data_IF_443072283385
#
_entry.id   IF_443072283385
#
_cell.length_a   1.000
_cell.length_b   1.000
_cell.length_c   1.000
_cell.angle_alpha   90.00
_cell.angle_beta   90.00
_cell.angle_gamma   90.00
#
_symmetry.space_group_name_H-M   'P 1'
#
loop_
_entity.id
_entity.type
_entity.pdbx_description
1 polymer ?
#
# COMPACT_ATOMS: atom_id res chain seq x y z
N UNK A 1 -39.59 36.34 -49.36
CA UNK A 1 -38.89 35.52 -47.94
C UNK A 1 -39.28 34.14 -48.14
N UNK A 2 -38.16 33.44 -48.71
CA UNK A 2 -38.33 31.62 -48.76
C UNK A 2 -37.73 31.59 -47.13
N UNK A 3 -38.21 30.78 -46.96
CA UNK A 3 -37.76 30.52 -45.29
C UNK A 3 -36.47 28.86 -45.98
N UNK A 4 -35.77 29.34 -45.29
CA UNK A 4 -34.48 28.31 -45.55
C UNK A 4 -34.56 27.28 -43.77
N UNK A 5 -34.76 26.05 -44.27
CA UNK A 5 -35.02 24.54 -43.62
C UNK A 5 -33.29 24.59 -43.19
N UNK A 6 -33.15 24.19 -42.17
CA UNK A 6 -32.10 24.04 -41.35
C UNK A 6 -31.82 22.32 -41.43
N UNK A 7 -30.73 21.60 -41.95
CA UNK A 7 -30.67 20.35 -41.92
C UNK A 7 -30.69 19.91 -40.80
N UNK A 8 -32.02 18.14 -40.66
CA UNK A 8 -32.06 17.53 -39.28
C UNK A 8 -30.58 16.82 -39.19
N UNK A 9 -29.72 17.23 -38.03
CA UNK A 9 -28.52 16.60 -37.64
C UNK A 9 -28.80 14.81 -37.29
N UNK A 10 -28.71 13.93 -38.08
CA UNK A 10 -28.12 12.72 -37.56
C UNK A 10 -27.77 12.31 -36.23
N UNK A 11 -28.66 12.08 -35.11
CA UNK A 11 -28.31 11.56 -34.03
C UNK A 11 -27.64 9.92 -34.11
N UNK A 12 -26.54 9.89 -33.82
CA UNK A 12 -25.91 8.63 -33.57
C UNK A 12 -26.08 8.10 -32.51
N UNK A 13 -26.74 7.15 -32.87
CA UNK A 13 -27.72 5.98 -31.36
C UNK A 13 -26.44 5.52 -31.04
N UNK A 14 -26.01 6.09 -29.80
CA UNK A 14 -24.56 5.72 -28.89
C UNK A 14 -24.82 4.00 -28.62
N UNK A 15 -23.81 2.81 -28.85
CA UNK A 15 -23.97 1.66 -28.90
C UNK A 15 -24.09 1.70 -27.19
N UNK A 16 -24.94 1.43 -26.72
CA UNK A 16 -25.02 1.02 -24.88
C UNK A 16 -24.34 -0.25 -24.55
N UNK A 17 -23.87 -0.26 -23.26
CA UNK A 17 -22.46 -1.46 -22.77
C UNK A 17 -23.61 -2.65 -23.05
N UNK A 18 -24.97 -2.71 -22.68
CA UNK A 18 -25.70 -4.54 -22.94
C UNK A 18 -25.45 -4.61 -24.39
N UNK A 19 -25.79 -3.92 -25.59
CA UNK A 19 -26.06 -3.59 -26.65
C UNK A 19 -24.64 -4.51 -27.39
N UNK A 20 -23.38 -3.80 -26.77
CA UNK A 20 -22.10 -4.02 -27.16
C UNK A 20 -21.85 -5.69 -26.74
N UNK A 21 -22.23 -5.74 -25.32
CA UNK A 21 -21.62 -7.43 -25.03
C UNK A 21 -22.64 -8.88 -25.78
N UNK A 22 -23.91 -7.89 -26.06
CA UNK A 22 -24.83 -9.03 -27.06
C UNK A 22 -24.07 -9.11 -28.27
N UNK A 23 -23.88 -8.11 -28.87
CA UNK A 23 -23.11 -8.28 -30.49
C UNK A 23 -21.65 -8.77 -30.98
N UNK A 24 -20.92 -9.22 -29.43
CA UNK A 24 -19.91 -9.47 -29.70
C UNK A 24 -19.87 -10.85 -29.54
N UNK A 25 -21.07 -11.02 -28.46
CA UNK A 25 -21.10 -12.54 -28.30
C UNK A 25 -22.14 -13.70 -29.01
N UNK A 26 -22.40 -12.83 -29.97
CA UNK A 26 -23.25 -13.33 -31.41
C UNK A 26 -22.10 -13.42 -32.06
N UNK A 27 -21.39 -12.17 -32.46
CA UNK A 27 -20.37 -12.52 -33.44
C UNK A 27 -19.28 -13.72 -33.37
N UNK A 28 -18.85 -14.66 -31.99
CA UNK A 28 -18.04 -15.16 -31.78
C UNK A 28 -18.88 -16.61 -31.99
N UNK A 29 -19.72 -16.67 -31.84
CA UNK A 29 -20.58 -17.78 -32.05
C UNK A 29 -21.20 -18.25 -33.64
N UNK A 30 -21.06 -17.12 -34.61
CA UNK A 30 -21.31 -16.97 -35.77
C UNK A 30 -20.31 -17.29 -36.67
N UNK A 31 -18.87 -17.82 -36.23
CA UNK A 31 -17.80 -18.14 -36.73
C UNK A 31 -17.10 -19.75 -36.27
N UNK A 32 -18.21 -20.57 -36.02
CA UNK A 32 -17.76 -21.60 -35.73
C UNK A 32 -18.07 -22.24 -36.60
N UNK A 33 -18.22 -22.65 -37.69
CA UNK A 33 -18.59 -23.04 -39.13
C UNK A 33 -17.90 -23.05 -40.18
N UNK A 34 -16.37 -22.90 -40.18
CA UNK A 34 -15.68 -23.79 -41.10
C UNK A 34 -14.34 -24.34 -40.65
N UNK A 35 -14.08 -26.01 -40.41
CA UNK A 35 -13.22 -26.87 -39.43
C UNK A 35 -11.95 -26.48 -40.50
N UNK A 36 -11.11 -25.35 -40.07
CA UNK A 36 -9.76 -25.07 -39.69
C UNK A 36 -9.01 -25.66 -38.80
N UNK A 37 -8.44 -26.65 -39.17
CA UNK A 37 -7.24 -27.18 -37.65
C UNK A 37 -6.66 -26.00 -37.30
N UNK A 38 -6.90 -24.99 -36.46
CA UNK A 38 -5.89 -24.69 -35.24
C UNK A 38 -5.43 -25.73 -35.00
N UNK A 39 -3.67 -25.78 -35.00
CA UNK A 39 -2.94 -27.01 -34.37
C UNK A 39 -2.66 -25.76 -33.36
N UNK A 40 -3.60 -25.68 -31.96
CA UNK A 40 -3.05 -25.40 -30.26
C UNK A 40 -1.95 -25.55 -30.57
N UNK A 41 -1.32 -25.10 -30.51
CA UNK A 41 0.32 -25.17 -29.71
C UNK A 41 0.52 -25.17 -28.20
N UNK A 42 0.23 -27.16 -28.59
CA UNK A 42 0.22 -27.79 -26.69
C UNK A 42 1.71 -27.42 -26.57
N UNK A 43 2.27 -25.98 -26.52
CA UNK A 43 3.02 -25.67 -25.38
C UNK A 43 3.29 -26.28 -23.78
N UNK A 44 3.50 -27.25 -23.81
CA UNK A 44 3.28 -27.64 -22.05
C UNK A 44 4.20 -26.25 -21.52
N UNK A 45 3.72 -25.09 -21.44
CA UNK A 45 4.10 -23.93 -20.46
C UNK A 45 3.98 -25.14 -19.17
N UNK A 46 5.34 -25.23 -18.57
CA UNK A 46 6.05 -25.50 -17.40
C UNK A 46 5.20 -24.40 -16.89
N UNK A 47 4.18 -24.47 -16.08
CA UNK A 47 3.78 -23.30 -14.94
C UNK A 47 4.82 -23.50 -13.86
N UNK A 48 6.01 -22.84 -13.89
CA UNK A 48 7.10 -23.55 -12.62
C UNK A 48 6.20 -23.06 -11.45
N UNK A 49 5.82 -23.93 -10.72
CA UNK A 49 5.07 -23.89 -9.51
C UNK A 49 5.75 -23.50 -8.37
N UNK A 50 5.56 -22.35 -8.33
CA UNK A 50 5.97 -21.11 -7.16
C UNK A 50 5.75 -22.06 -5.65
N UNK A 51 6.68 -22.85 -5.26
CA UNK A 51 6.66 -22.87 -4.60
C UNK A 51 6.61 -22.13 -2.81
N UNK A 52 5.85 -21.37 -2.58
CA UNK A 52 5.41 -20.53 -1.87
C UNK A 52 6.34 -21.56 -0.38
N UNK A 53 7.21 -20.52 0.40
CA UNK A 53 7.47 -20.80 1.93
C UNK A 53 6.43 -21.39 2.63
N UNK A 54 6.39 -22.41 4.04
CA UNK A 54 5.47 -22.82 4.52
C UNK A 54 5.37 -21.67 5.51
N UNK A 55 3.91 -20.90 5.16
CA UNK A 55 3.71 -19.94 6.48
C UNK A 55 3.70 -20.00 7.69
N UNK A 56 4.80 -19.55 7.86
CA UNK A 56 5.22 -19.58 9.44
C UNK A 56 3.85 -19.30 10.54
N UNK A 57 3.53 -20.12 11.42
CA UNK A 57 2.37 -19.47 12.13
C UNK A 57 2.43 -18.49 13.16
N UNK A 58 4.12 -18.54 12.99
CA UNK A 58 4.25 -17.43 14.12
C UNK A 58 5.86 -16.76 13.65
N UNK A 59 6.25 -15.65 14.08
CA UNK A 59 7.57 -15.06 13.79
C UNK A 59 8.79 -15.97 14.36
N UNK A 60 9.62 -16.13 13.69
CA UNK A 60 10.74 -16.81 13.99
C UNK A 60 11.53 -16.02 15.36
N UNK A 61 11.73 -17.20 16.34
CA UNK A 61 12.43 -16.78 17.52
C UNK A 61 13.58 -16.12 17.00
N UNK A 62 13.87 -14.87 16.96
CA UNK A 62 14.59 -13.75 16.48
C UNK A 62 14.94 -12.67 17.49
N UNK A 63 16.14 -11.93 17.27
CA UNK A 63 16.62 -10.47 18.18
C UNK A 63 14.41 -9.84 18.35
N UNK A 64 14.82 -9.03 19.72
CA UNK A 64 13.42 -8.30 19.33
C UNK A 64 13.67 -7.41 18.12
N UNK A 65 12.56 -7.03 17.29
CA UNK A 65 12.15 -6.19 16.68
C UNK A 65 11.26 -4.97 16.21
N UNK A 66 12.25 -3.50 16.54
CA UNK A 66 12.06 -2.83 16.96
C UNK A 66 11.14 -1.88 16.01
N UNK A 67 9.57 -1.30 16.00
CA UNK A 67 8.86 -0.07 15.45
C UNK A 67 8.91 1.17 15.82
N UNK A 68 8.95 1.67 14.70
CA UNK A 68 8.63 2.94 14.97
C UNK A 68 7.50 3.43 14.65
N UNK A 69 5.50 3.92 14.93
CA UNK A 69 4.65 4.23 14.81
C UNK A 69 4.85 6.27 14.16
N UNK A 70 4.94 6.22 12.80
CA UNK A 70 4.46 8.00 12.33
C UNK A 70 3.09 7.94 11.92
N UNK A 71 2.29 8.88 12.37
CA UNK A 71 1.17 8.95 12.29
C UNK A 71 0.26 7.81 13.31
N UNK A 72 -0.28 9.07 14.53
CA UNK A 72 -1.18 7.94 16.02
C UNK A 72 -2.13 8.26 15.77
N UNK A 73 -3.15 8.32 14.59
CA UNK A 73 -4.54 7.90 14.39
C UNK A 73 -5.02 6.99 14.34
N UNK A 74 -6.00 6.72 14.48
CA UNK A 74 -6.86 5.71 15.15
C UNK A 74 -6.59 4.48 13.78
N UNK A 75 -6.11 4.61 12.43
CA UNK A 75 -5.41 3.85 11.65
C UNK A 75 -3.92 3.60 12.08
N UNK A 76 -2.93 4.60 12.21
CA UNK A 76 -2.30 3.97 12.86
C UNK A 76 -1.95 3.20 14.24
N UNK A 77 -2.71 3.68 15.06
CA UNK A 77 -2.68 2.79 16.66
C UNK A 77 -2.86 1.40 16.06
N UNK A 78 -4.05 0.70 15.54
CA UNK A 78 -4.19 -0.44 14.88
C UNK A 78 -3.32 -0.73 13.81
N UNK A 79 -2.40 -0.21 13.66
CA UNK A 79 -1.62 -0.93 12.79
C UNK A 79 -0.66 -1.28 13.87
N UNK A 80 -0.21 -0.21 14.44
CA UNK A 80 0.85 -0.86 15.84
C UNK A 80 0.39 -2.07 16.68
N UNK A 81 -1.06 -2.19 16.53
CA UNK A 81 -1.69 -3.46 17.64
C UNK A 81 -1.76 -4.38 16.25
N UNK A 82 -1.82 -4.33 15.25
CA UNK A 82 -2.00 -5.49 14.46
C UNK A 82 -0.27 -5.72 14.44
N UNK A 83 0.85 -5.12 14.06
CA UNK A 83 1.95 -5.39 14.21
C UNK A 83 3.09 -5.96 15.41
N UNK A 84 1.92 -5.52 16.76
CA UNK A 84 2.44 -6.77 18.10
C UNK A 84 1.61 -8.16 17.86
N UNK A 85 0.86 -7.73 17.42
CA UNK A 85 -0.07 -9.36 17.19
C UNK A 85 0.48 -10.37 15.85
N UNK A 86 1.74 -9.75 15.22
CA UNK A 86 2.01 -10.55 14.12
C UNK A 86 3.39 -11.52 14.88
N UNK A 87 3.45 -11.47 15.94
CA UNK A 87 4.61 -12.06 16.55
C UNK A 87 5.34 -11.46 18.17
N UNK A 88 5.81 -12.76 18.73
CA UNK A 88 6.24 -12.49 20.31
C UNK A 88 7.40 -11.73 20.59
N UNK A 89 8.00 -11.34 19.14
CA UNK A 89 9.71 -10.64 19.43
C UNK A 89 9.29 -9.07 18.77
N UNK A 90 8.26 -8.45 18.81
CA UNK A 90 7.66 -7.00 18.39
C UNK A 90 7.40 -6.17 19.02
N UNK A 91 8.20 -4.96 18.85
CA UNK A 91 8.29 -3.77 19.90
C UNK A 91 8.08 -3.05 19.30
N UNK A 92 6.62 -1.77 19.57
CA UNK A 92 6.75 -0.70 19.58
C UNK A 92 7.72 0.19 20.82
N UNK A 93 8.25 1.24 20.05
CA UNK A 93 9.54 1.36 20.97
C UNK A 93 9.60 3.12 20.73
N UNK A 94 8.56 3.79 19.54
CA UNK A 94 8.88 4.98 19.37
C UNK A 94 6.98 5.61 18.40
N UNK A 95 6.83 6.22 18.75
CA UNK A 95 5.76 7.27 18.21
C UNK A 95 5.82 8.39 18.20
N UNK A 96 5.18 8.91 16.61
CA UNK A 96 5.39 10.57 15.87
C UNK A 96 4.48 11.02 15.58
N UNK A 97 3.39 11.55 15.93
CA UNK A 97 2.38 12.67 15.33
C UNK A 97 2.57 14.39 15.33
N UNK A 98 1.65 14.62 14.47
CA UNK A 98 1.93 16.41 14.77
C UNK A 98 0.91 16.82 15.76
N UNK A 99 0.07 15.82 16.02
CA UNK A 99 -0.96 16.47 17.13
C UNK A 99 -1.12 15.54 18.41
N UNK A 100 -0.86 16.60 19.82
CA UNK A 100 -0.41 15.67 20.71
C UNK A 100 -2.00 14.86 21.58
N UNK A 101 -2.84 15.14 21.13
CA UNK A 101 -4.34 14.26 21.24
C UNK A 101 -3.90 13.51 21.10
N UNK A 102 -3.44 12.51 19.35
CA UNK A 102 -3.40 11.52 18.77
C UNK A 102 -2.42 10.93 19.22
N UNK A 103 -1.40 11.46 19.79
CA UNK A 103 -0.14 10.44 20.12
C UNK A 103 -0.77 9.70 21.38
N UNK A 104 -1.14 10.70 22.35
CA UNK A 104 -1.10 10.63 23.83
C UNK A 104 -2.45 9.30 23.90
N UNK A 105 -3.31 9.83 22.35
CA UNK A 105 -4.16 8.47 22.64
C UNK A 105 -4.12 7.32 22.34
N UNK A 106 -2.90 7.71 21.09
CA UNK A 106 -2.61 5.78 20.55
C UNK A 106 -1.70 5.25 21.74
N UNK A 107 -0.59 5.99 22.60
CA UNK A 107 0.27 5.66 23.63
C UNK A 107 -0.86 4.93 25.02
N UNK A 108 -1.48 5.57 25.10
CA UNK A 108 -3.03 4.90 26.31
C UNK A 108 -3.43 3.56 26.05
N UNK A 109 -4.05 3.66 24.27
CA UNK A 109 -4.39 2.15 24.02
C UNK A 109 -4.00 1.18 23.70
N UNK A 110 -2.00 1.82 23.44
CA UNK A 110 -1.11 0.60 23.46
C UNK A 110 -0.86 0.18 24.58
N UNK A 111 -0.88 0.94 25.99
CA UNK A 111 -0.63 0.27 27.20
C UNK A 111 -1.80 -0.39 27.35
N UNK A 112 -3.38 -0.08 27.18
CA UNK A 112 -4.17 -0.82 27.41
C UNK A 112 -4.48 -1.85 27.27
N UNK A 113 -4.33 -2.33 25.69
CA UNK A 113 -4.45 -3.14 24.83
C UNK A 113 -3.76 -4.04 24.57
N UNK A 114 -2.51 -3.63 24.81
CA UNK A 114 -0.97 -4.51 24.92
C UNK A 114 0.02 -4.54 25.43
N UNK A 115 -0.09 -3.84 26.53
CA UNK A 115 0.81 -3.47 27.96
C UNK A 115 1.61 -2.97 27.63
N UNK A 116 1.96 -2.01 26.39
CA UNK A 116 3.04 -1.16 26.04
C UNK A 116 3.39 -0.02 26.10
N UNK A 117 4.27 -0.01 27.26
CA UNK A 117 4.71 1.62 27.60
C UNK A 117 6.00 1.93 26.28
N UNK A 118 5.56 3.43 25.72
CA UNK A 118 6.68 4.40 25.22
C UNK A 118 7.06 5.33 26.23
N UNK A 119 8.02 5.50 26.61
CA UNK A 119 8.57 6.33 27.28
C UNK A 119 8.52 7.68 26.72
N UNK A 120 8.30 8.59 27.45
CA UNK A 120 8.21 10.05 27.13
C UNK A 120 9.00 11.03 26.20
N UNK A 121 10.95 10.15 26.06
CA UNK A 121 11.62 10.35 25.36
C UNK A 121 11.75 10.04 23.81
N UNK A 122 10.56 9.12 23.64
CA UNK A 122 10.64 8.23 22.59
C UNK A 122 9.14 8.66 22.00
N UNK A 123 8.26 9.58 22.37
CA UNK A 123 7.40 10.19 21.64
C UNK A 123 7.46 11.42 21.69
N UNK A 124 7.69 11.69 20.05
CA UNK A 124 8.04 12.91 19.13
C UNK A 124 6.47 13.38 18.56
N UNK A 125 6.62 14.82 18.98
CA UNK A 125 5.37 15.82 18.60
C UNK A 125 6.16 16.46 17.53
N UNK A 126 5.06 17.05 16.36
CA UNK A 126 5.13 17.91 15.33
C UNK A 126 6.00 17.64 13.92
N UNK A 127 6.04 18.07 12.87
CA UNK A 127 6.38 17.64 11.51
C UNK A 127 7.85 17.47 11.60
N UNK A 128 8.68 17.06 12.18
CA UNK A 128 9.53 16.60 11.82
C UNK A 128 9.92 15.39 12.81
N UNK A 129 8.47 15.03 13.67
CA UNK A 129 8.42 13.64 14.62
C UNK A 129 9.17 12.47 13.61
N UNK A 130 8.22 12.45 12.39
CA UNK A 130 8.73 11.50 10.87
C UNK A 130 10.29 11.03 11.20
N UNK A 131 11.28 12.38 11.31
CA UNK A 131 13.09 12.19 11.19
C UNK A 131 12.87 11.08 12.76
N UNK A 132 12.77 12.01 14.01
CA UNK A 132 12.57 11.71 14.87
C UNK A 132 12.44 9.95 15.41
N UNK A 133 11.46 9.66 14.92
CA UNK A 133 11.38 8.29 14.92
C UNK A 133 12.32 7.22 14.73
N UNK A 134 12.78 8.21 12.96
CA UNK A 134 13.42 7.07 12.13
C UNK A 134 14.88 6.76 12.73
N UNK A 135 15.43 7.94 13.61
CA UNK A 135 16.35 8.59 14.41
C UNK A 135 16.61 7.98 15.73
N UNK A 136 15.75 7.13 16.12
CA UNK A 136 15.51 6.67 17.70
C UNK A 136 15.83 5.21 18.04
N UNK A 137 16.60 4.84 17.09
CA UNK A 137 16.94 3.03 16.94
C UNK A 137 16.07 2.29 16.97
N UNK A 138 14.95 2.52 15.88
CA UNK A 138 14.15 1.12 15.21
C UNK A 138 14.35 0.69 13.89
N UNK A 139 14.07 -0.38 14.18
CA UNK A 139 14.75 -1.48 12.86
C UNK A 139 13.97 -1.15 11.29
N UNK A 140 12.25 -0.86 11.67
CA UNK A 140 11.03 -1.01 11.05
C UNK A 140 10.51 0.58 11.52
N UNK A 141 9.82 1.04 10.23
CA UNK A 141 8.69 1.81 10.77
C UNK A 141 7.13 1.98 10.13
N UNK A 142 6.21 2.12 11.00
CA UNK A 142 4.74 2.04 10.33
C UNK A 142 4.64 3.23 10.12
N UNK A 143 4.33 3.31 8.56
CA UNK A 143 4.34 5.04 7.95
C UNK A 143 2.20 5.35 8.04
N UNK A 144 1.96 5.67 9.02
CA UNK A 144 0.30 5.93 8.36
C UNK A 144 -0.25 7.22 8.72
N UNK A 145 0.88 8.40 8.11
CA UNK A 145 0.71 9.73 8.04
C UNK A 145 -0.54 9.92 6.78
N UNK A 146 -0.86 10.31 6.38
CA UNK A 146 -1.71 11.32 5.08
C UNK A 146 -0.49 11.24 4.40
N UNK A 147 -1.44 11.08 2.63
CA UNK A 147 -0.71 10.01 1.63
C UNK A 147 0.28 10.95 1.04
N UNK A 148 -0.16 12.57 0.88
CA UNK A 148 0.72 13.78 1.26
C UNK A 148 2.66 13.80 1.39
N UNK A 149 2.33 13.14 3.04
CA UNK A 149 3.77 13.04 3.46
C UNK A 149 4.38 11.97 3.41
N UNK A 150 3.77 10.64 2.64
CA UNK A 150 4.13 9.27 2.88
C UNK A 150 5.80 9.68 1.54
N UNK A 151 5.68 10.58 0.56
CA UNK A 151 6.69 9.84 -0.34
C UNK A 151 8.08 10.67 0.06
N UNK A 152 8.28 11.58 1.48
CA UNK A 152 9.05 12.47 1.99
C UNK A 152 9.58 11.47 3.15
N UNK A 153 8.48 10.44 3.95
CA UNK A 153 9.43 9.56 5.04
C UNK A 153 9.50 8.36 4.59
N UNK A 154 8.87 8.11 3.19
CA UNK A 154 9.36 6.60 2.79
C UNK A 154 11.21 6.51 2.28
N UNK A 155 11.05 8.14 1.65
CA UNK A 155 12.72 7.99 1.15
C UNK A 155 13.54 8.48 2.00
N UNK A 156 12.91 9.31 3.65
CA UNK A 156 13.94 8.92 4.85
C UNK A 156 14.07 7.66 5.28
N UNK A 157 13.06 7.36 5.64
CA UNK A 157 13.23 5.70 5.84
C UNK A 157 14.54 4.46 4.99
N UNK A 158 14.57 4.48 3.83
CA UNK A 158 14.81 4.32 3.02
C UNK A 158 16.59 4.59 3.24
N UNK A 159 16.91 6.07 3.00
CA UNK A 159 18.20 6.53 3.59
C UNK A 159 18.55 6.04 4.95
N UNK A 160 17.63 6.16 5.79
CA UNK A 160 18.50 5.47 6.98
C UNK A 160 18.81 4.14 6.90
N UNK A 161 18.39 3.13 6.00
CA UNK A 161 18.50 1.94 6.39
C UNK A 161 16.99 1.07 7.05
N UNK A 162 16.02 1.84 7.16
CA UNK A 162 14.94 0.84 7.46
C UNK A 162 13.90 0.17 6.90
N UNK A 163 13.28 -0.74 7.55
CA UNK A 163 12.84 -1.20 6.45
C UNK A 163 10.96 -0.69 6.88
N UNK A 164 9.64 -0.75 6.09
CA UNK A 164 8.72 0.10 5.99
C UNK A 164 7.66 -0.66 5.77
N UNK A 165 6.96 -0.55 6.50
CA UNK A 165 5.01 -0.84 6.23
C UNK A 165 4.53 0.28 6.14
N UNK A 166 3.91 0.73 4.57
CA UNK A 166 3.48 1.68 4.30
C UNK A 166 1.82 2.00 4.18
N UNK A 167 0.96 2.62 4.64
CA UNK A 167 -0.30 2.57 4.63
C UNK A 167 -0.70 3.08 2.85
N UNK A 168 -1.82 2.25 2.73
CA UNK A 168 -2.43 3.01 1.45
C UNK A 168 -3.24 4.24 1.36
N UNK A 169 -3.27 5.42 0.39
CA UNK A 169 -2.43 5.06 -0.88
C UNK A 169 -1.52 5.86 -0.57
N UNK A 170 -0.21 5.25 -1.19
CA UNK A 170 0.99 5.65 -1.15
C UNK A 170 1.28 7.44 -1.31
N UNK A 171 0.31 7.77 -2.40
CA UNK A 171 0.71 9.28 -2.58
C UNK A 171 -0.61 10.13 -3.14
N UNK A 172 -0.29 11.04 -3.01
CA UNK A 172 -1.57 12.33 -3.60
C UNK A 172 -1.78 12.43 -5.12
N UNK A 173 -0.19 12.26 -5.90
CA UNK A 173 0.03 12.48 -7.25
C UNK A 173 0.65 11.73 -7.75
N UNK A 174 0.80 12.09 -9.15
CA UNK A 174 2.16 11.11 -9.68
C UNK A 174 3.18 11.08 -9.52
N UNK A 175 3.39 12.67 -9.39
CA UNK A 175 5.02 12.53 -8.79
C UNK A 175 5.54 11.98 -7.63
N UNK A 176 5.04 12.21 -6.48
CA UNK A 176 5.14 11.50 -5.41
C UNK A 176 4.94 10.13 -5.45
N UNK A 177 3.96 9.32 -6.10
CA UNK A 177 4.17 7.85 -6.84
C UNK A 177 5.45 7.05 -7.64
N UNK A 178 5.86 8.44 -8.54
CA UNK A 178 7.26 8.01 -8.74
C UNK A 178 8.53 8.29 -7.89
N UNK A 179 8.47 9.19 -7.13
CA UNK A 179 9.36 9.31 -5.94
C UNK A 179 9.45 8.08 -4.91
N UNK A 180 8.32 7.68 -4.51
CA UNK A 180 7.89 6.05 -3.90
C UNK A 180 8.64 5.38 -4.82
N UNK A 181 8.04 4.79 -5.99
CA UNK A 181 9.11 3.73 -6.79
C UNK A 181 10.57 4.10 -6.83
N UNK A 182 11.07 5.37 -6.81
CA UNK A 182 12.70 5.36 -6.80
C UNK A 182 12.88 5.09 -5.51
N UNK A 183 12.21 5.23 -4.55
CA UNK A 183 12.63 4.78 -2.62
C UNK A 183 12.66 3.18 -2.80
N UNK A 184 11.67 2.97 -3.69
CA UNK A 184 11.59 1.22 -3.13
C UNK A 184 12.29 0.46 -4.27
N UNK A 185 13.09 1.25 -5.58
CA UNK A 185 14.26 0.20 -5.96
C UNK A 185 15.48 0.56 -5.36
N UNK A 186 15.49 1.73 -4.44
CA UNK A 186 16.65 1.64 -3.18
C UNK A 186 16.75 1.01 -2.34
N UNK A 187 15.47 0.62 -1.69
CA UNK A 187 14.86 -0.28 -0.64
C UNK A 187 15.70 -1.60 -1.08
N UNK A 188 14.98 -2.03 -2.42
CA UNK A 188 15.24 -3.29 -2.95
C UNK A 188 17.29 -3.64 -2.94
N UNK A 189 17.49 -2.78 -3.67
CA UNK A 189 19.60 -2.62 -3.55
C UNK A 189 19.87 -2.52 -2.38
N UNK A 190 18.75 -2.59 -1.29
CA UNK A 190 19.50 -2.32 0.04
C UNK A 190 19.35 -3.88 0.78
N UNK A 191 18.52 -4.52 0.44
CA UNK A 191 17.80 -5.48 1.32
C UNK A 191 16.82 -5.21 2.31
N UNK A 192 16.09 -3.96 1.68
CA UNK A 192 15.30 -3.75 2.83
C UNK A 192 13.72 -4.11 2.46
N UNK A 193 12.61 -4.33 3.12
CA UNK A 193 10.91 -5.06 2.62
C UNK A 193 10.29 -3.23 3.09
#
# INVERSE_FOLDING_TARGET
MEKEKSPKGTIREGIDRRSFITKTSVAALGAIGTVGLVSSCSGKTKTKEIQLPAFLTQAPDGKPLKAGLIGCGGRGTGAAVNFLDAGPNLQITALGDVFKDKLDQCREQLKKERNVEVPDENCFLGFDSYQKVIDSGVDLVLLCTPPAFRPLHVEAAVNAGKHIFMEKPVAVDPVGARKVLVSVKRAQEKGLC
#
